data_IF_149190864234
#
_entry.id   IF_149190864234
#
_cell.length_a   1.000
_cell.length_b   1.000
_cell.length_c   1.000
_cell.angle_alpha   90.00
_cell.angle_beta   90.00
_cell.angle_gamma   90.00
#
_symmetry.space_group_name_H-M   'P 1'
#
loop_
_entity.id
_entity.type
_entity.pdbx_description
1 polymer ?
#
# COMPACT_ATOMS: atom_id res chain seq x y z
N UNK A 1 31.01 -5.49 -96.54
CA UNK A 1 29.65 -6.16 -96.95
C UNK A 1 28.70 -6.14 -96.73
N UNK A 2 27.66 -4.34 -96.25
CA UNK A 2 26.19 -4.77 -96.95
C UNK A 2 25.85 -5.41 -95.85
N UNK A 3 24.68 -4.39 -95.06
CA UNK A 3 23.61 -3.47 -95.62
C UNK A 3 22.65 -3.47 -93.82
N UNK A 4 21.93 -1.97 -94.15
CA UNK A 4 20.95 -1.34 -93.82
C UNK A 4 20.27 -2.31 -93.09
N UNK A 5 18.47 -1.58 -92.54
CA UNK A 5 18.47 -1.12 -92.69
C UNK A 5 17.14 -0.96 -91.56
N UNK A 6 16.54 -0.01 -90.96
CA UNK A 6 15.29 0.85 -90.68
C UNK A 6 14.52 0.53 -89.03
N UNK A 7 14.30 1.56 -88.53
CA UNK A 7 13.41 2.34 -88.38
C UNK A 7 12.06 1.32 -87.94
N UNK A 8 11.67 1.51 -86.90
CA UNK A 8 10.27 2.15 -86.50
C UNK A 8 9.93 2.15 -85.03
N UNK A 9 9.45 3.54 -84.76
CA UNK A 9 8.91 4.28 -83.66
C UNK A 9 7.91 3.88 -83.31
N UNK A 10 7.92 3.13 -82.28
CA UNK A 10 6.55 3.45 -81.34
C UNK A 10 6.81 3.90 -79.40
N UNK A 11 6.20 5.06 -79.60
CA UNK A 11 5.72 5.41 -78.37
C UNK A 11 4.81 4.79 -77.43
N UNK A 12 5.50 4.30 -76.83
CA UNK A 12 4.50 3.93 -75.27
C UNK A 12 4.14 4.51 -74.41
N UNK A 13 3.32 5.21 -74.38
CA UNK A 13 2.61 5.97 -73.07
C UNK A 13 2.80 5.05 -71.91
N UNK A 14 3.28 5.32 -71.08
CA UNK A 14 3.62 5.04 -69.82
C UNK A 14 2.55 5.71 -68.85
N UNK A 15 1.57 5.23 -68.23
CA UNK A 15 0.51 5.46 -67.38
C UNK A 15 1.44 5.74 -65.96
N UNK A 16 1.79 6.54 -65.19
CA UNK A 16 2.34 6.60 -64.12
C UNK A 16 1.56 6.53 -63.22
N UNK A 17 1.05 5.45 -62.34
CA UNK A 17 -0.26 5.46 -61.30
C UNK A 17 0.39 5.82 -60.25
N UNK A 18 0.20 7.21 -59.63
CA UNK A 18 0.77 7.82 -59.00
C UNK A 18 -0.24 7.43 -57.80
N UNK A 19 0.10 6.20 -56.70
CA UNK A 19 -0.70 5.42 -55.76
C UNK A 19 -0.25 6.97 -54.72
N UNK A 20 -0.87 7.70 -54.58
CA UNK A 20 -0.59 8.14 -52.97
C UNK A 20 -1.36 7.87 -51.67
N UNK A 21 -0.28 7.18 -50.88
CA UNK A 21 -0.05 6.73 -49.48
C UNK A 21 -0.76 7.62 -48.52
N UNK A 22 -1.95 7.86 -48.08
CA UNK A 22 -2.10 9.06 -47.40
C UNK A 22 -2.23 8.05 -46.07
N UNK A 23 -0.50 8.40 -45.65
CA UNK A 23 -0.19 8.28 -44.02
C UNK A 23 -0.58 9.16 -43.09
N UNK A 24 -1.80 8.68 -42.60
CA UNK A 24 -2.96 9.08 -41.70
C UNK A 24 -2.28 9.14 -40.34
N UNK A 25 -1.16 10.24 -40.02
CA UNK A 25 -0.50 9.91 -38.81
C UNK A 25 -1.23 10.22 -37.79
N UNK A 26 -1.94 9.35 -37.12
CA UNK A 26 -2.55 10.04 -35.52
C UNK A 26 -1.56 10.82 -35.15
N UNK A 27 -1.65 11.77 -35.22
CA UNK A 27 -0.81 12.80 -34.05
C UNK A 27 -1.59 12.59 -33.15
N UNK A 28 -1.07 12.18 -32.20
CA UNK A 28 -1.99 12.36 -30.56
C UNK A 28 -1.05 13.09 -30.06
N UNK A 29 -1.97 14.06 -29.51
CA UNK A 29 -1.59 15.31 -29.11
C UNK A 29 -0.58 15.07 -27.44
N UNK A 30 0.86 15.17 -27.24
CA UNK A 30 1.56 15.14 -25.90
C UNK A 30 0.76 15.61 -24.89
N UNK A 31 -0.16 16.20 -24.31
CA UNK A 31 -1.18 16.35 -23.64
C UNK A 31 -1.99 15.29 -23.11
N UNK A 32 -2.43 14.77 -24.11
CA UNK A 32 -3.90 14.11 -24.18
C UNK A 32 -2.96 12.57 -23.52
N UNK A 33 -1.32 11.97 -23.82
CA UNK A 33 -1.20 11.09 -23.07
C UNK A 33 -0.66 11.41 -21.93
N UNK A 34 -0.07 12.66 -21.51
CA UNK A 34 0.04 13.07 -20.47
C UNK A 34 -1.32 12.92 -19.05
N UNK A 35 -2.67 13.59 -19.67
CA UNK A 35 -3.55 13.42 -19.08
C UNK A 35 -4.24 11.94 -18.96
N UNK A 36 -3.75 11.22 -19.60
CA UNK A 36 -4.08 9.70 -19.89
C UNK A 36 -3.19 9.04 -18.73
N UNK A 37 -1.70 9.14 -18.48
CA UNK A 37 -1.20 8.63 -17.57
C UNK A 37 -1.36 9.28 -16.03
N UNK A 38 -1.72 10.09 -15.88
CA UNK A 38 -2.36 10.88 -14.68
C UNK A 38 -3.81 10.36 -14.39
N UNK A 39 -4.36 10.12 -14.67
CA UNK A 39 -5.43 9.24 -14.74
C UNK A 39 -5.47 8.16 -14.21
N UNK A 40 -4.49 7.13 -15.20
CA UNK A 40 -4.00 5.63 -15.09
C UNK A 40 -3.54 5.84 -13.61
N UNK A 41 -2.30 6.68 -13.23
CA UNK A 41 -1.80 6.45 -12.04
C UNK A 41 -2.54 6.99 -10.32
N UNK A 42 -4.04 7.68 -10.53
CA UNK A 42 -4.57 8.19 -9.52
C UNK A 42 -5.76 7.21 -9.21
N UNK A 43 -6.05 5.90 -10.30
CA UNK A 43 -7.12 4.89 -10.58
C UNK A 43 -6.27 4.28 -9.72
N UNK A 44 -4.41 3.74 -9.76
CA UNK A 44 -3.79 2.48 -9.31
C UNK A 44 -3.72 3.28 -7.79
N UNK A 45 -3.50 4.39 -7.49
CA UNK A 45 -3.35 4.84 -6.33
C UNK A 45 -4.98 4.55 -5.48
N UNK A 46 -5.75 4.39 -5.94
CA UNK A 46 -7.30 4.64 -5.49
C UNK A 46 -7.19 2.93 -5.02
N UNK A 47 -7.21 1.98 -5.65
CA UNK A 47 -6.80 0.72 -6.04
C UNK A 47 -5.67 0.23 -4.55
N UNK A 48 -5.17 0.60 -4.25
CA UNK A 48 -4.16 0.51 -3.79
C UNK A 48 -4.16 0.75 -2.34
N UNK A 49 -5.20 2.18 -2.22
CA UNK A 49 -5.42 2.75 -0.98
C UNK A 49 -6.71 1.81 -0.43
N UNK A 50 -7.28 1.36 -1.15
CA UNK A 50 -8.76 0.37 -0.78
C UNK A 50 -8.45 -0.75 -0.35
N UNK A 51 -7.52 -1.84 -1.04
CA UNK A 51 -6.74 -3.04 -0.88
C UNK A 51 -5.81 -2.41 0.82
N UNK A 52 -5.23 -1.57 0.86
CA UNK A 52 -4.72 -1.54 2.24
C UNK A 52 -5.88 -1.06 3.33
N UNK A 53 -6.95 -0.77 3.30
CA UNK A 53 -7.96 -0.11 4.03
C UNK A 53 -8.61 -1.57 4.45
N UNK A 54 -8.98 -2.35 3.98
CA UNK A 54 -9.31 -3.90 3.43
C UNK A 54 -8.26 -4.89 4.33
N UNK A 55 -6.81 -4.22 4.13
CA UNK A 55 -6.26 -5.15 5.18
C UNK A 55 -5.72 -4.70 6.65
N UNK A 56 -6.31 -3.47 6.71
CA UNK A 56 -6.16 -2.87 7.91
C UNK A 56 -7.10 -3.36 8.88
N UNK A 57 -8.00 -3.72 8.37
CA UNK A 57 -9.41 -4.19 8.94
C UNK A 57 -9.20 -5.70 8.92
N UNK A 58 -9.01 -6.37 8.36
CA UNK A 58 -8.58 -7.69 8.70
C UNK A 58 -6.94 -8.06 9.45
N UNK A 59 -6.46 -6.93 9.64
CA UNK A 59 -5.09 -7.15 10.71
C UNK A 59 -5.89 -6.83 12.41
N UNK A 60 -7.04 -5.46 12.14
CA UNK A 60 -7.59 -5.05 13.36
C UNK A 60 -8.37 -6.31 13.63
N UNK A 61 -9.25 -7.11 13.00
CA UNK A 61 -9.64 -8.78 13.36
C UNK A 61 -8.83 -9.63 14.28
N UNK A 62 -7.50 -9.80 13.45
CA UNK A 62 -6.47 -10.60 13.95
C UNK A 62 -5.80 -10.39 15.09
N UNK A 63 -5.30 -8.71 15.15
CA UNK A 63 -5.33 -8.56 16.88
C UNK A 63 -6.07 -8.57 17.66
N UNK A 64 -7.16 -8.19 17.62
CA UNK A 64 -8.08 -7.92 18.70
C UNK A 64 -8.76 -9.47 18.53
N UNK A 65 -8.79 -10.07 17.90
CA UNK A 65 -9.14 -11.85 18.04
C UNK A 65 -8.12 -12.43 18.75
N UNK A 66 -6.37 -12.12 18.70
CA UNK A 66 -5.47 -12.51 20.29
C UNK A 66 -5.58 -11.91 20.90
N UNK A 67 -5.76 -11.06 21.15
CA UNK A 67 -5.55 -10.25 22.40
C UNK A 67 -6.90 -10.69 23.04
N UNK A 68 -7.92 -10.94 22.69
CA UNK A 68 -9.38 -11.71 23.45
C UNK A 68 -8.76 -13.30 23.30
N UNK A 69 -7.72 -14.19 23.10
CA UNK A 69 -7.62 -15.00 23.45
C UNK A 69 -6.40 -15.07 24.18
N UNK A 70 -5.66 -14.68 24.39
CA UNK A 70 -4.76 -14.55 25.97
C UNK A 70 -5.52 -14.40 27.06
N UNK A 71 -5.41 -15.09 28.19
CA UNK A 71 -5.36 -15.04 29.39
C UNK A 71 -4.96 -13.86 29.93
N UNK A 72 -5.35 -12.97 30.80
CA UNK A 72 -4.80 -11.79 30.94
C UNK A 72 -3.35 -12.55 32.23
N UNK A 73 -3.16 -13.11 32.88
CA UNK A 73 -2.03 -13.40 33.07
C UNK A 73 -0.86 -13.93 31.91
N UNK A 74 -1.04 -13.71 30.78
CA UNK A 74 0.24 -14.11 29.80
C UNK A 74 -0.07 -12.57 28.89
N UNK A 75 -0.31 -11.63 29.47
CA UNK A 75 0.02 -10.02 28.94
C UNK A 75 1.31 -9.49 28.98
N UNK A 76 1.93 -9.91 30.00
CA UNK A 76 3.32 -10.10 30.51
C UNK A 76 4.32 -10.32 30.02
N UNK A 77 3.96 -11.96 30.08
CA UNK A 77 4.66 -13.24 28.99
C UNK A 77 5.40 -12.61 28.26
N UNK A 78 6.72 -13.08 27.97
CA UNK A 78 7.50 -12.79 26.82
C UNK A 78 8.40 -14.28 26.68
N UNK A 79 8.91 -14.44 25.44
CA UNK A 79 9.59 -15.83 24.97
C UNK A 79 11.23 -15.62 25.66
N UNK A 80 11.73 -14.78 25.69
CA UNK A 80 13.08 -14.43 26.54
C UNK A 80 13.18 -13.00 26.94
N UNK A 81 13.87 -12.85 27.93
CA UNK A 81 14.70 -11.66 28.35
C UNK A 81 14.81 -10.68 26.95
N UNK A 82 14.59 -9.02 27.17
CA UNK A 82 15.15 -8.04 26.19
C UNK A 82 14.15 -8.33 25.15
N UNK A 83 12.87 -9.32 24.72
CA UNK A 83 12.26 -9.08 23.93
C UNK A 83 10.78 -8.39 24.35
N UNK A 84 10.01 -7.62 23.54
CA UNK A 84 8.60 -7.32 23.82
C UNK A 84 7.65 -8.76 24.21
N UNK A 85 6.84 -7.84 25.66
CA UNK A 85 5.54 -9.24 26.08
C UNK A 85 4.31 -9.31 24.79
N UNK A 86 3.38 -10.30 25.79
CA UNK A 86 2.16 -9.99 24.72
C UNK A 86 1.63 -8.40 24.41
N UNK A 87 1.43 -7.89 25.67
CA UNK A 87 1.17 -6.44 25.95
C UNK A 87 1.82 -5.89 25.37
N UNK A 88 3.22 -5.30 25.24
CA UNK A 88 3.94 -4.46 24.78
C UNK A 88 4.01 -4.37 23.41
N UNK A 89 3.42 -6.02 22.29
CA UNK A 89 3.46 -6.44 21.21
C UNK A 89 1.97 -5.45 20.82
N UNK A 90 1.07 -5.73 21.83
CA UNK A 90 -0.19 -4.87 20.99
C UNK A 90 -0.56 -3.69 21.55
N UNK A 91 0.67 -3.58 22.45
CA UNK A 91 0.31 -1.56 22.47
C UNK A 91 1.28 -1.31 21.40
N UNK A 92 2.61 -1.58 21.05
CA UNK A 92 3.25 -0.91 19.98
C UNK A 92 2.20 -1.01 18.60
N UNK A 93 1.60 -2.06 18.29
CA UNK A 93 0.61 -1.90 16.92
C UNK A 93 -0.70 -0.47 17.40
N UNK A 94 -1.17 -0.78 18.75
CA UNK A 94 -2.17 0.57 18.84
C UNK A 94 -1.39 1.87 18.71
N UNK A 95 0.19 2.12 19.07
CA UNK A 95 0.60 2.91 18.91
C UNK A 95 1.06 3.52 17.75
N UNK A 96 1.58 2.46 16.68
CA UNK A 96 1.51 2.62 14.97
C UNK A 96 -0.05 3.13 14.42
N UNK A 97 -1.05 2.53 15.10
CA UNK A 97 -2.78 3.24 14.45
C UNK A 97 -2.98 4.49 15.37
N UNK A 98 -2.02 4.66 15.78
CA UNK A 98 -2.60 6.32 16.14
C UNK A 98 -1.77 7.41 15.67
N UNK A 99 -0.29 6.82 15.49
CA UNK A 99 1.12 7.78 14.96
C UNK A 99 1.79 7.02 13.55
N UNK A 100 2.12 5.64 13.40
CA UNK A 100 3.19 5.81 12.39
C UNK A 100 1.92 5.88 11.45
N UNK A 101 0.97 5.27 11.24
CA UNK A 101 0.38 4.57 10.07
C UNK A 101 -0.54 6.18 9.56
N UNK A 102 -0.77 6.97 10.54
CA UNK A 102 -1.51 8.06 9.80
C UNK A 102 -0.52 9.23 9.20
N UNK A 103 0.76 9.32 9.37
CA UNK A 103 1.74 10.21 9.35
C UNK A 103 2.23 9.80 8.18
N UNK A 104 2.72 8.84 7.95
CA UNK A 104 3.09 7.88 6.99
C UNK A 104 2.27 8.32 5.62
N UNK A 105 0.92 8.53 5.79
CA UNK A 105 -0.39 8.90 4.81
C UNK A 105 -0.45 10.50 5.28
N UNK A 106 0.61 11.18 6.19
CA UNK A 106 0.02 12.96 5.63
C UNK A 106 -0.62 13.43 6.92
N UNK A 107 -1.46 12.51 7.25
CA UNK A 107 -2.15 12.93 8.61
C UNK A 107 -1.17 13.07 10.03
N UNK A 108 -2.51 13.46 11.06
CA UNK A 108 -1.49 13.87 12.24
C UNK A 108 -1.71 12.46 12.88
N UNK A 109 -0.67 12.77 13.89
CA UNK A 109 -0.73 11.74 14.84
C UNK A 109 -1.96 11.96 16.14
N UNK A 110 -2.33 11.34 16.65
CA UNK A 110 -3.92 11.30 17.58
C UNK A 110 -3.61 11.66 19.00
N UNK A 111 -2.08 11.10 19.24
CA UNK A 111 -1.92 11.39 20.82
C UNK A 111 -0.15 11.98 20.40
N UNK A 112 -0.12 12.64 21.48
CA UNK A 112 1.24 13.00 21.92
C UNK A 112 2.40 12.20 22.02
N UNK A 113 3.79 12.25 21.83
CA UNK A 113 5.02 11.82 21.99
C UNK A 113 5.06 11.32 23.11
N UNK A 114 4.53 11.88 24.57
CA UNK A 114 4.41 11.22 25.71
C UNK A 114 3.44 10.37 25.96
N UNK A 115 2.31 10.58 25.73
CA UNK A 115 1.31 9.84 25.47
C UNK A 115 1.39 7.99 25.09
N UNK A 116 2.17 8.37 24.08
CA UNK A 116 2.41 6.78 23.46
C UNK A 116 3.57 6.71 23.68
N UNK A 117 4.93 7.04 24.58
CA UNK A 117 5.33 6.51 25.07
C UNK A 117 4.97 5.73 26.01
N UNK A 118 3.95 6.11 27.07
CA UNK A 118 3.06 5.42 28.39
C UNK A 118 2.94 4.08 27.78
N UNK A 119 1.91 3.81 26.89
CA UNK A 119 1.11 2.99 25.97
C UNK A 119 2.60 1.49 26.21
N UNK A 120 3.34 1.16 26.18
CA UNK A 120 4.10 -0.16 26.36
C UNK A 120 4.04 -0.31 28.55
N UNK A 121 3.64 0.22 29.27
CA UNK A 121 3.43 0.13 30.40
C UNK A 121 1.52 -0.35 30.23
N UNK A 122 0.94 -0.35 29.68
CA UNK A 122 -0.76 -0.72 29.53
C UNK A 122 -0.63 -2.10 29.40
N UNK A 123 -0.68 -2.59 30.85
CA UNK A 123 -0.69 -4.59 30.82
C UNK A 123 -2.40 -5.27 31.12
N UNK A 124 -3.34 -4.12 31.29
CA UNK A 124 -4.55 -4.51 31.73
C UNK A 124 -5.19 -5.01 30.46
N UNK A 125 -5.52 -6.25 30.13
CA UNK A 125 -6.50 -6.74 29.21
C UNK A 125 -7.50 -5.78 28.26
N UNK A 126 -8.43 -5.16 29.24
CA UNK A 126 -9.80 -4.39 28.73
C UNK A 126 -9.07 -3.21 27.87
N UNK A 127 -7.72 -2.51 28.89
CA UNK A 127 -7.48 -1.19 28.07
C UNK A 127 -6.37 -1.19 26.98
N UNK A 128 -5.90 -2.87 26.95
CA UNK A 128 -5.09 -3.19 25.74
C UNK A 128 -6.08 -3.42 24.60
N UNK A 129 -7.27 -3.96 24.64
CA UNK A 129 -8.25 -4.05 23.55
C UNK A 129 -8.64 -2.84 23.12
N UNK A 130 -8.96 -1.91 24.47
CA UNK A 130 -9.58 -0.55 23.73
C UNK A 130 -8.75 0.55 23.23
N UNK A 131 -7.33 0.31 23.81
CA UNK A 131 -5.97 1.06 22.67
C UNK A 131 -6.15 0.60 20.95
N UNK A 132 -6.21 -0.96 20.80
CA UNK A 132 -6.54 -1.56 19.35
C UNK A 132 -7.47 -1.21 18.85
N UNK A 133 -8.69 -1.15 19.98
CA UNK A 133 -9.77 -0.72 18.70
C UNK A 133 -9.71 1.21 17.98
N UNK A 134 -9.36 1.70 19.25
CA UNK A 134 -9.15 2.94 19.17
C UNK A 134 -7.86 3.10 17.95
N UNK A 135 -6.85 2.68 17.75
CA UNK A 135 -5.60 3.11 17.06
C UNK A 135 -5.82 2.64 15.47
N UNK A 136 -6.54 1.25 15.25
CA UNK A 136 -6.97 0.95 14.34
C UNK A 136 -8.18 1.91 13.45
N UNK A 137 -9.36 2.54 14.05
CA UNK A 137 -10.24 3.15 14.23
C UNK A 137 -9.56 4.07 13.09
N UNK A 138 -8.67 4.63 14.35
CA UNK A 138 -7.96 6.36 13.88
C UNK A 138 -7.12 6.24 12.74
N UNK A 139 -6.43 4.90 12.90
CA UNK A 139 -5.75 4.80 11.38
C UNK A 139 -6.34 4.49 10.13
N UNK A 140 -7.06 3.64 10.12
CA UNK A 140 -8.88 3.83 8.88
C UNK A 140 -9.14 4.82 8.69
N UNK A 141 -9.50 5.60 9.95
CA UNK A 141 -10.03 7.26 9.42
C UNK A 141 -9.51 8.06 8.67
N UNK A 142 -7.94 7.71 9.34
CA UNK A 142 -7.49 9.13 8.81
C UNK A 142 -6.71 8.89 6.87
N UNK A 143 -6.72 7.63 7.01
CA UNK A 143 -6.35 6.91 5.47
C UNK A 143 -7.80 7.13 4.52
N UNK A 144 -8.72 6.60 5.38
CA UNK A 144 -10.19 6.98 4.44
C UNK A 144 -10.29 8.59 4.09
N UNK A 145 -9.95 9.94 4.78
CA UNK A 145 -9.73 11.19 4.56
C UNK A 145 -9.03 11.56 3.76
N UNK A 146 -7.79 11.04 3.34
CA UNK A 146 -6.61 11.13 2.68
C UNK A 146 -7.51 11.30 0.89
N UNK A 147 -7.59 12.38 0.50
CA UNK A 147 -7.51 12.52 -1.08
C UNK A 147 -6.47 11.66 -2.28
N UNK A 148 -7.19 10.88 -2.57
CA UNK A 148 -6.41 9.65 -3.54
C UNK A 148 -5.91 10.48 -4.67
N UNK A 149 -6.32 11.88 -5.27
CA UNK A 149 -5.57 12.78 -6.15
C UNK A 149 -4.02 13.04 -5.35
N UNK A 150 -4.43 12.95 -4.16
CA UNK A 150 -2.63 13.19 -3.33
C UNK A 150 -1.60 11.94 -3.37
N UNK A 151 -2.15 10.67 -3.73
CA UNK A 151 -1.48 9.35 -3.28
C UNK A 151 -0.96 9.30 -5.35
N UNK A 152 -0.91 9.95 -5.93
CA UNK A 152 0.08 9.67 -6.95
C UNK A 152 1.67 9.57 -7.09
N UNK A 153 1.36 10.78 -6.05
CA UNK A 153 3.33 11.31 -6.00
C UNK A 153 3.66 10.43 -5.18
N UNK A 154 5.12 10.91 -4.75
CA UNK A 154 6.14 10.82 -3.71
C UNK A 154 5.79 11.35 -2.39
N UNK A 155 5.67 10.77 -1.43
CA UNK A 155 5.94 11.45 0.04
C UNK A 155 7.17 11.27 1.08
N UNK A 156 7.84 12.20 1.36
CA UNK A 156 8.53 11.98 2.42
C UNK A 156 8.38 11.30 3.99
N UNK A 157 8.65 10.00 3.71
CA UNK A 157 8.42 9.12 5.42
C UNK A 157 9.69 8.60 6.07
N UNK A 158 10.14 9.13 7.10
CA UNK A 158 11.27 8.73 7.58
C UNK A 158 12.48 9.42 6.60
N UNK A 159 12.55 10.31 6.58
CA UNK A 159 13.60 11.05 5.37
C UNK A 159 13.81 10.38 4.08
N UNK A 160 13.03 9.59 3.19
CA UNK A 160 13.28 9.03 2.38
C UNK A 160 11.51 9.17 1.43
N UNK A 161 12.13 9.66 0.18
CA UNK A 161 10.74 10.00 -0.66
C UNK A 161 10.37 8.38 -0.81
N UNK A 162 8.67 8.49 -0.71
CA UNK A 162 8.22 7.19 -1.26
C UNK A 162 7.07 7.31 -2.05
N UNK A 163 6.88 6.48 -2.54
CA UNK A 163 5.52 5.87 -3.58
C UNK A 163 4.23 5.96 -2.34
N UNK A 164 3.21 5.90 -2.65
CA UNK A 164 2.14 5.43 -1.60
C UNK A 164 2.18 3.50 -1.58
N UNK A 165 2.65 2.35 -2.66
CA UNK A 165 2.54 1.14 -2.86
C UNK A 165 3.83 1.10 -1.50
N UNK A 166 5.26 1.77 -1.46
CA UNK A 166 6.18 1.36 -0.70
C UNK A 166 5.80 1.93 0.40
N UNK A 167 4.74 3.25 0.91
CA UNK A 167 4.18 3.36 1.92
C UNK A 167 3.29 2.40 2.41
N UNK A 168 2.53 1.49 1.47
CA UNK A 168 1.79 0.08 2.04
C UNK A 168 2.57 -0.97 2.46
N UNK A 169 3.40 -1.36 1.85
CA UNK A 169 4.63 -2.14 1.91
C UNK A 169 5.03 -1.95 3.66
N UNK A 170 5.50 -0.52 3.92
CA UNK A 170 6.62 -0.45 4.93
C UNK A 170 5.43 -0.58 6.54
N UNK A 171 3.72 -0.02 6.12
CA UNK A 171 3.15 0.07 7.47
C UNK A 171 2.57 -1.31 7.58
N UNK A 172 2.12 -1.35 6.27
CA UNK A 172 1.61 -3.08 6.25
C UNK A 172 2.42 -4.15 6.71
N UNK A 173 3.71 -3.51 6.41
CA UNK A 173 4.75 -5.12 6.48
C UNK A 173 5.07 -5.10 7.75
N UNK A 174 5.53 -4.62 8.59
CA UNK A 174 5.52 -4.13 10.13
C UNK A 174 4.21 -4.43 10.87
N UNK A 175 3.07 -4.23 10.41
CA UNK A 175 1.90 -5.37 11.28
C UNK A 175 1.80 -6.34 10.82
N UNK A 176 2.22 -7.03 9.50
CA UNK A 176 2.15 -8.32 9.38
C UNK A 176 3.08 -8.93 10.41
N UNK A 177 4.36 -8.36 10.43
CA UNK A 177 5.51 -8.68 11.42
C UNK A 177 5.39 -9.25 12.66
N UNK A 178 4.40 -8.44 13.24
CA UNK A 178 3.85 -8.29 14.31
C UNK A 178 2.70 -9.21 14.33
N UNK A 179 2.22 -9.33 13.80
CA UNK A 179 0.79 -10.21 13.67
C UNK A 179 1.33 -11.70 13.67
N UNK A 180 2.91 -12.05 12.58
CA UNK A 180 3.42 -13.27 12.88
C UNK A 180 4.19 -13.31 14.43
N UNK A 181 4.68 -12.58 15.05
CA UNK A 181 5.00 -12.44 16.31
C UNK A 181 4.40 -13.25 17.42
N UNK A 182 3.04 -12.37 17.32
CA UNK A 182 1.94 -12.76 18.02
C UNK A 182 1.32 -14.15 17.71
N UNK A 183 1.10 -14.70 16.67
CA UNK A 183 1.03 -15.92 16.48
C UNK A 183 1.61 -16.98 17.31
N UNK A 184 3.07 -16.48 17.21
CA UNK A 184 4.27 -17.55 17.49
C UNK A 184 4.20 -17.74 18.95
N UNK A 185 3.49 -16.39 19.94
CA UNK A 185 3.56 -16.22 21.10
C UNK A 185 1.84 -17.06 21.94
N UNK A 186 1.32 -16.92 21.14
CA UNK A 186 -0.21 -17.28 21.12
C UNK A 186 0.01 -19.20 21.01
N UNK A 187 0.82 -19.67 20.10
CA UNK A 187 1.32 -20.98 19.55
C UNK A 187 2.23 -21.47 21.35
N UNK A 188 3.17 -20.85 21.52
CA UNK A 188 4.08 -21.15 22.68
C UNK A 188 2.93 -21.04 24.04
N UNK A 189 2.17 -20.88 24.19
CA UNK A 189 1.34 -20.42 25.20
C UNK A 189 0.44 -21.68 24.77
N UNK A 190 0.40 -22.31 23.91
CA UNK A 190 -0.74 -23.49 24.11
C UNK A 190 -2.42 -22.64 23.12
N UNK A 191 -2.43 -21.59 22.54
CA UNK A 191 -3.06 -20.85 22.15
C UNK A 191 -3.27 -20.90 20.55
N UNK A 192 -4.59 -21.51 20.19
CA UNK A 192 -5.37 -21.37 18.95
C UNK A 192 -5.39 -20.08 18.37
N UNK A 193 -4.53 -19.63 17.26
CA UNK A 193 -5.45 -18.89 17.18
C UNK A 193 -7.28 -18.31 16.72
N UNK A 194 -8.21 -17.68 16.64
CA UNK A 194 -9.24 -17.61 16.46
C UNK A 194 -9.71 -18.16 14.95
N UNK A 195 -8.89 -17.83 13.95
CA UNK A 195 -9.38 -18.18 13.06
C UNK A 195 -8.16 -19.29 12.12
N UNK A 196 -7.84 -20.22 12.89
CA UNK A 196 -7.10 -21.21 12.68
C UNK A 196 -7.91 -22.52 13.55
N UNK A 197 -9.52 -22.33 13.48
CA UNK A 197 -9.84 -23.52 14.06
C UNK A 197 -11.00 -24.38 12.67
#
# INVERSE_FOLDING_TARGET
MLSADSTLSRTSTRCALVLLCASLALVTSPSSALAGQDAAAKESAAAVKAAFLADIEAMRVKFVGLAEAFPPDKYTWRPMDGVRSVSEVLMLIASEGYGFAPTAFGGKPAMSREEAGALPKVTDKAQVIGHLNKGFAYAKQTLEAVDPATLSGKRNVFGRDRTTPEIVLLVGGDMHEHLGQLIAYARMNRIVPPWSK
#
